data_IF_293419429180
#
_entry.id   IF_293419429180
#
_cell.length_a   1.000
_cell.length_b   1.000
_cell.length_c   1.000
_cell.angle_alpha   90.00
_cell.angle_beta   90.00
_cell.angle_gamma   90.00
#
_symmetry.space_group_name_H-M   'P 1'
#
loop_
_entity.id
_entity.type
_entity.pdbx_description
1 polymer ?
#
# COMPACT_ATOMS: atom_id res chain seq x y z
N UNK A 1 -11.18 -22.83 8.24
CA UNK A 1 -11.48 -22.87 10.30
C UNK A 1 -11.61 -24.04 10.87
N UNK A 2 -11.41 -23.98 12.11
CA UNK A 2 -11.13 -25.34 12.67
C UNK A 2 -12.61 -25.90 12.72
N UNK A 3 -12.92 -26.97 13.36
CA UNK A 3 -14.22 -27.83 13.71
C UNK A 3 -14.23 -27.90 14.50
N UNK A 4 -13.58 -27.51 15.90
CA UNK A 4 -14.03 -27.58 17.19
C UNK A 4 -13.13 -26.80 18.08
N UNK A 5 -12.43 -25.76 18.53
CA UNK A 5 -11.39 -25.34 19.08
C UNK A 5 -10.15 -24.57 18.36
N UNK A 6 -9.96 -22.93 19.02
CA UNK A 6 -9.29 -22.35 18.59
C UNK A 6 -7.71 -22.96 18.96
N UNK A 7 -6.49 -24.06 18.18
CA UNK A 7 -5.40 -23.65 18.02
C UNK A 7 -4.69 -23.47 17.63
N UNK A 8 -3.04 -23.10 18.57
CA UNK A 8 -1.91 -21.75 17.39
C UNK A 8 -2.05 -21.89 16.16
N UNK A 9 -2.73 -23.68 15.74
CA UNK A 9 -2.37 -23.96 14.55
C UNK A 9 -3.48 -23.70 13.17
N UNK A 10 -5.16 -22.44 13.45
CA UNK A 10 -6.36 -22.73 12.92
C UNK A 10 -7.02 -21.88 13.48
N UNK A 11 -7.69 -20.93 12.42
CA UNK A 11 -8.49 -20.10 12.64
C UNK A 11 -9.70 -20.48 13.26
N UNK A 12 -10.65 -19.63 14.16
CA UNK A 12 -11.76 -19.87 14.32
C UNK A 12 -12.42 -19.13 13.22
N UNK A 13 -13.89 -19.36 13.26
CA UNK A 13 -14.92 -18.74 12.23
C UNK A 13 -14.88 -17.24 12.27
N UNK A 14 -14.78 -16.56 13.60
CA UNK A 14 -15.08 -15.24 13.61
C UNK A 14 -13.07 -15.07 12.79
N UNK A 15 -11.86 -15.82 13.27
CA UNK A 15 -10.89 -15.03 13.22
C UNK A 15 -10.55 -15.01 11.66
N UNK A 16 -10.75 -15.90 10.76
CA UNK A 16 -11.40 -16.57 9.36
C UNK A 16 -12.42 -15.42 8.65
N UNK A 17 -13.33 -14.95 9.40
CA UNK A 17 -14.07 -13.88 8.60
C UNK A 17 -13.52 -12.77 8.84
N UNK A 18 -12.79 -11.84 9.98
CA UNK A 18 -11.46 -10.56 10.08
C UNK A 18 -10.79 -11.01 8.81
N UNK A 19 -9.66 -12.13 9.15
CA UNK A 19 -8.85 -12.24 7.92
C UNK A 19 -9.43 -12.38 6.82
N UNK A 20 -10.38 -12.31 6.31
CA UNK A 20 -11.82 -11.92 5.01
C UNK A 20 -11.57 -10.82 4.88
N UNK A 21 -12.23 -10.28 5.46
CA UNK A 21 -12.21 -8.73 5.45
C UNK A 21 -11.20 -7.59 5.79
N UNK A 22 -10.02 -8.13 6.14
CA UNK A 22 -8.58 -7.60 5.77
C UNK A 22 -7.94 -7.32 4.65
N UNK A 23 -8.49 -8.47 4.35
CA UNK A 23 -7.80 -9.09 2.47
C UNK A 23 -9.04 -8.56 1.55
N UNK A 24 -10.10 -8.38 1.43
CA UNK A 24 -10.99 -7.70 1.29
C UNK A 24 -10.69 -5.90 0.97
N UNK A 25 -10.20 -5.56 2.15
CA UNK A 25 -9.99 -3.75 2.02
C UNK A 25 -11.63 -3.55 2.71
N UNK A 26 -11.21 -2.29 2.77
CA UNK A 26 -12.85 -1.37 3.36
C UNK A 26 -13.82 -1.16 2.38
N UNK A 27 -15.06 -1.28 2.93
CA UNK A 27 -15.86 -1.13 1.53
C UNK A 27 -17.21 -0.49 2.46
N UNK A 28 -18.05 -0.20 1.66
CA UNK A 28 -19.34 0.70 2.08
C UNK A 28 -20.43 -0.61 2.78
N UNK A 29 -21.44 -0.37 3.13
CA UNK A 29 -22.64 -1.39 3.42
C UNK A 29 -23.29 -2.30 2.37
N UNK A 30 -23.37 -1.32 1.31
CA UNK A 30 -24.03 -1.97 -0.17
C UNK A 30 -22.52 -2.63 -0.53
N UNK A 31 -21.64 -3.23 -0.65
CA UNK A 31 -20.20 -3.29 -1.22
C UNK A 31 -19.45 -2.90 -1.59
N UNK A 32 -19.56 -1.19 -2.09
CA UNK A 32 -18.73 -0.53 -2.58
C UNK A 32 -17.56 -0.44 -2.11
N UNK A 33 -16.41 -0.78 -3.02
CA UNK A 33 -15.06 -0.73 -2.73
C UNK A 33 -14.53 1.06 -2.54
N UNK A 34 -13.85 0.74 -1.05
CA UNK A 34 -13.62 2.62 -0.61
C UNK A 34 -11.88 3.13 -1.13
N UNK A 35 -11.45 1.76 -1.02
CA UNK A 35 -10.06 1.77 -1.74
C UNK A 35 -9.46 0.41 -2.28
N UNK A 36 -8.60 0.58 -2.84
CA UNK A 36 -8.14 -0.14 -4.03
C UNK A 36 -7.44 -1.39 -2.94
N UNK A 37 -8.35 -3.00 -2.78
CA UNK A 37 -8.08 -4.06 -1.96
C UNK A 37 -7.66 -3.52 -0.69
N UNK A 38 -7.28 -4.86 0.05
CA UNK A 38 -7.08 -4.69 1.56
C UNK A 38 -5.46 -5.15 1.66
N UNK A 39 -5.41 -5.95 2.86
CA UNK A 39 -3.69 -6.71 3.35
C UNK A 39 -3.33 -7.74 2.14
N UNK A 40 -2.56 -7.41 1.77
CA UNK A 40 -1.98 -8.98 0.79
C UNK A 40 -1.92 -10.13 0.95
N UNK A 41 -2.01 -11.42 0.76
CA UNK A 41 -1.36 -12.43 0.87
C UNK A 41 0.35 -12.68 0.89
N UNK A 42 1.07 -13.09 1.78
CA UNK A 42 2.31 -13.17 1.87
C UNK A 42 3.01 -12.26 2.87
N UNK A 43 1.90 -11.08 3.42
CA UNK A 43 2.54 -10.23 4.23
C UNK A 43 2.42 -10.51 5.53
N UNK A 44 2.45 -11.47 5.95
CA UNK A 44 1.57 -12.38 7.22
C UNK A 44 3.39 -12.52 8.21
N UNK A 45 4.40 -12.27 7.27
CA UNK A 45 5.35 -12.60 8.47
C UNK A 45 5.82 -11.55 8.98
N UNK A 46 5.09 -10.33 8.39
CA UNK A 46 5.26 -8.55 8.92
C UNK A 46 4.22 -8.05 9.51
N UNK A 47 2.91 -9.14 10.27
CA UNK A 47 1.71 -8.55 10.86
C UNK A 47 2.25 -7.94 12.23
N UNK A 48 3.21 -9.23 12.90
CA UNK A 48 3.47 -8.68 13.96
C UNK A 48 3.82 -7.05 14.42
N UNK A 49 4.97 -6.57 13.67
CA UNK A 49 5.41 -5.31 13.46
C UNK A 49 4.21 -4.12 12.83
N UNK A 50 3.51 -4.39 12.39
CA UNK A 50 2.64 -3.11 11.89
C UNK A 50 1.06 -3.43 12.53
N UNK A 51 0.50 -4.69 12.56
CA UNK A 51 -1.07 -5.22 12.56
C UNK A 51 -1.13 -5.61 13.86
N UNK A 52 -0.05 -6.51 14.68
CA UNK A 52 -0.96 -7.85 15.45
C UNK A 52 -0.31 -6.91 16.63
N UNK A 53 1.38 -7.12 16.57
CA UNK A 53 1.93 -7.11 17.39
C UNK A 53 2.59 -8.44 18.07
N UNK A 54 3.51 -8.56 18.78
CA UNK A 54 3.83 -9.91 19.56
C UNK A 54 3.92 -10.52 20.54
N UNK A 55 3.97 -11.55 21.01
CA UNK A 55 4.04 -12.13 22.27
C UNK A 55 4.61 -11.53 23.42
N UNK A 56 5.55 -10.44 23.01
CA UNK A 56 6.18 -9.53 24.11
C UNK A 56 5.43 -8.30 23.91
N UNK A 57 4.54 -7.77 23.55
CA UNK A 57 3.82 -6.67 23.49
C UNK A 57 4.50 -5.65 22.58
N UNK A 58 5.97 -6.22 21.48
CA UNK A 58 6.31 -5.49 20.18
C UNK A 58 5.41 -5.30 19.31
N UNK A 59 5.66 -3.92 18.73
CA UNK A 59 4.81 -4.07 17.10
C UNK A 59 3.94 -3.22 17.43
N UNK A 60 3.13 -3.38 16.14
CA UNK A 60 1.24 -3.05 16.04
C UNK A 60 1.31 -1.87 16.13
N UNK A 61 2.34 -0.76 14.93
CA UNK A 61 2.14 0.48 15.16
C UNK A 61 0.86 1.12 13.94
N UNK A 62 0.36 0.22 13.46
CA UNK A 62 -0.50 1.01 12.42
C UNK A 62 -2.08 1.64 13.11
N UNK A 63 -2.20 1.05 14.63
CA UNK A 63 -3.11 1.15 15.18
C UNK A 63 -3.21 2.42 15.96
N UNK A 64 -1.93 2.73 16.09
CA UNK A 64 -1.33 4.12 16.48
C UNK A 64 -1.15 5.36 15.65
N UNK A 65 -1.00 4.96 14.66
CA UNK A 65 -0.90 6.14 13.55
C UNK A 65 -2.18 6.47 13.00
N UNK A 66 -3.08 5.18 12.61
CA UNK A 66 -4.52 5.55 12.34
C UNK A 66 -5.02 6.87 13.21
N UNK A 67 -4.97 6.16 14.73
CA UNK A 67 -5.55 7.26 15.52
C UNK A 67 -5.35 8.50 15.77
N UNK A 68 -3.81 8.52 15.29
CA UNK A 68 -3.39 10.23 15.50
C UNK A 68 -4.01 10.78 14.13
N UNK A 69 -3.77 9.69 12.89
CA UNK A 69 -4.02 10.41 11.79
C UNK A 69 -5.56 11.05 11.64
N UNK A 70 -6.69 10.00 12.42
CA UNK A 70 -8.16 10.77 12.49
C UNK A 70 -7.93 11.30 13.50
N UNK A 71 -7.25 11.78 14.77
CA UNK A 71 -7.67 12.81 15.22
C UNK A 71 -7.36 14.39 14.89
N UNK A 72 -6.22 14.47 14.24
CA UNK A 72 -5.54 15.26 13.78
C UNK A 72 -5.06 16.08 12.53
N UNK A 73 -5.18 15.12 11.56
CA UNK A 73 -5.04 14.92 10.67
C UNK A 73 -6.04 14.67 9.27
N UNK A 74 -7.08 13.50 9.34
CA UNK A 74 -7.66 13.12 8.23
C UNK A 74 -9.24 14.32 8.25
N UNK A 75 -9.40 14.82 8.88
CA UNK A 75 -10.68 15.77 8.64
C UNK A 75 -10.20 17.06 8.58
N UNK A 76 -11.14 18.59 8.40
CA UNK A 76 -10.78 19.78 8.07
C UNK A 76 -11.15 20.27 9.60
N UNK A 77 -12.26 19.64 10.41
CA UNK A 77 -11.59 20.09 12.04
C UNK A 77 -11.71 18.50 12.91
N UNK A 78 -10.71 18.95 13.53
CA UNK A 78 -10.00 17.64 14.24
C UNK A 78 -10.98 17.46 15.24
N UNK A 79 -11.48 16.05 15.43
CA UNK A 79 -12.48 15.57 16.18
C UNK A 79 -11.89 15.57 17.74
N UNK A 80 -10.12 15.78 17.89
CA UNK A 80 -9.90 15.80 19.07
C UNK A 80 -8.94 14.38 19.66
N UNK A 81 -8.96 14.36 20.79
CA UNK A 81 -7.79 13.62 21.36
C UNK A 81 -8.59 12.51 21.72
N UNK A 82 -9.83 12.62 21.88
CA UNK A 82 -10.70 11.62 22.57
C UNK A 82 -11.16 10.59 21.08
N UNK A 83 -11.33 11.10 20.20
CA UNK A 83 -11.76 9.69 18.71
C UNK A 83 -10.80 8.85 18.69
N UNK A 84 -11.48 7.90 18.29
CA UNK A 84 -10.94 6.61 17.93
C UNK A 84 -11.03 6.04 16.81
N UNK A 85 -10.37 5.03 16.29
CA UNK A 85 -10.84 4.09 14.83
C UNK A 85 -11.96 4.32 15.30
N UNK A 86 -12.79 3.72 15.88
CA UNK A 86 -13.91 2.58 16.43
C UNK A 86 -15.09 3.82 15.68
N UNK A 87 -14.37 4.76 15.97
CA UNK A 87 -15.87 6.15 15.66
C UNK A 87 -16.03 6.38 13.97
N UNK A 88 -14.97 5.89 12.92
CA UNK A 88 -14.73 6.11 11.96
C UNK A 88 -16.09 5.27 11.28
N UNK A 89 -17.12 5.74 10.56
CA UNK A 89 -18.32 5.81 10.36
C UNK A 89 -18.01 5.48 8.29
N UNK A 90 -17.82 4.13 7.91
CA UNK A 90 -17.40 3.89 6.30
C UNK A 90 -18.42 4.18 5.01
N UNK A 91 -19.76 4.65 5.77
CA UNK A 91 -20.55 4.91 5.36
C UNK A 91 -20.60 6.61 4.79
N UNK A 92 -20.02 7.46 5.82
CA UNK A 92 -20.47 9.03 5.79
C UNK A 92 -18.43 9.52 5.92
N UNK A 93 -17.90 8.81 6.19
CA UNK A 93 -16.73 9.61 6.83
C UNK A 93 -15.58 9.68 5.19
N UNK A 94 -15.42 8.74 4.60
CA UNK A 94 -15.19 8.72 3.58
C UNK A 94 -15.26 10.28 2.56
N UNK A 95 -16.79 10.69 2.57
CA UNK A 95 -16.67 12.11 1.73
C UNK A 95 -15.91 13.07 2.96
N UNK A 96 -16.02 13.01 4.12
CA UNK A 96 -15.48 13.65 4.52
C UNK A 96 -14.09 14.19 4.76
N UNK A 97 -13.24 13.36 4.47
CA UNK A 97 -11.91 12.78 3.93
C UNK A 97 -11.51 13.33 2.74
N UNK A 98 -12.42 14.34 2.07
CA UNK A 98 -12.35 14.11 0.31
C UNK A 98 -11.26 15.75 0.53
N UNK A 99 -11.71 16.76 1.90
CA UNK A 99 -10.62 17.86 1.90
C UNK A 99 -9.35 18.00 2.36
N UNK A 100 -9.52 17.14 3.36
CA UNK A 100 -7.63 16.43 3.13
C UNK A 100 -6.89 16.23 2.17
N UNK A 101 -7.65 15.06 2.04
CA UNK A 101 -7.21 14.43 0.76
C UNK A 101 -6.22 15.57 -0.37
N UNK A 102 -7.28 16.64 -0.91
CA UNK A 102 -6.53 17.37 -1.84
C UNK A 102 -5.37 17.90 -1.10
N UNK A 103 -4.95 17.76 0.18
CA UNK A 103 -3.64 18.51 0.34
C UNK A 103 -2.82 17.44 0.74
N UNK A 104 -3.15 16.18 1.00
CA UNK A 104 -2.01 15.04 1.80
C UNK A 104 -1.83 13.96 0.04
N UNK A 105 -2.49 13.69 -0.76
CA UNK A 105 -2.37 12.53 -1.40
C UNK A 105 -1.56 13.62 -2.63
N UNK A 106 -0.86 12.50 -2.82
CA UNK A 106 0.45 12.75 -4.43
C UNK A 106 0.36 12.23 -5.43
N UNK A 107 -0.98 10.96 -5.45
CA UNK A 107 -1.42 10.49 -5.84
C UNK A 107 -1.77 10.35 -7.87
N UNK A 108 -1.62 11.54 -7.94
CA UNK A 108 -2.20 12.01 -9.36
C UNK A 108 -1.59 11.16 -10.36
N UNK A 109 -2.74 10.71 -11.48
CA UNK A 109 -2.15 10.27 -12.25
C UNK A 109 -1.82 10.35 -13.82
N UNK A 110 -1.74 11.66 -13.65
CA UNK A 110 -1.65 12.69 -14.82
C UNK A 110 -0.32 12.88 -14.58
N UNK A 111 0.39 12.47 -16.00
CA UNK A 111 1.93 12.82 -15.59
C UNK A 111 2.04 13.49 -16.89
N UNK A 112 1.13 14.15 -17.91
CA UNK A 112 1.51 14.34 -19.10
C UNK A 112 2.75 15.44 -18.87
N UNK A 113 2.64 16.11 -18.27
CA UNK A 113 3.48 17.52 -17.71
C UNK A 113 4.69 17.10 -17.37
N UNK A 114 4.85 15.67 -16.92
CA UNK A 114 6.65 15.45 -16.56
C UNK A 114 7.02 14.18 -17.59
N UNK A 115 5.84 13.79 -18.22
CA UNK A 115 6.49 13.09 -19.26
C UNK A 115 6.66 13.69 -20.87
N UNK A 116 5.77 15.15 -20.45
CA UNK A 116 6.16 16.27 -21.81
C UNK A 116 7.86 16.78 -21.78
N UNK A 117 8.03 16.86 -20.71
CA UNK A 117 8.93 17.32 -19.98
C UNK A 117 10.50 16.54 -20.49
N UNK A 118 10.46 15.23 -20.72
CA UNK A 118 11.18 14.46 -21.07
C UNK A 118 11.62 13.24 -19.82
N UNK A 119 10.47 13.41 -18.66
CA UNK A 119 11.07 12.63 -17.03
C UNK A 119 11.28 11.56 -17.70
N UNK A 120 11.91 10.90 -16.84
CA UNK A 120 11.96 9.15 -16.22
C UNK A 120 11.61 8.79 -15.20
N UNK A 121 11.08 7.84 -14.45
CA UNK A 121 10.59 7.47 -13.29
C UNK A 121 10.83 5.85 -13.00
N UNK A 122 11.52 5.02 -12.19
CA UNK A 122 11.06 3.99 -11.65
C UNK A 122 10.75 4.05 -10.08
N UNK A 123 9.45 3.38 -10.63
CA UNK A 123 8.51 3.23 -9.14
C UNK A 123 8.60 1.45 -8.84
N UNK A 124 8.87 1.11 -7.39
CA UNK A 124 9.05 0.10 -6.80
C UNK A 124 7.75 -0.34 -5.56
N UNK A 125 7.40 -1.21 -5.68
CA UNK A 125 6.48 -1.36 -4.44
C UNK A 125 6.45 -3.05 -4.24
N UNK A 126 6.85 -3.20 -2.42
CA UNK A 126 6.69 -4.65 -1.88
C UNK A 126 4.81 -5.36 -2.41
N UNK A 127 5.20 -6.38 -2.80
CA UNK A 127 3.81 -7.10 -2.58
C UNK A 127 3.63 -7.81 -1.14
N UNK A 128 4.14 -7.77 -0.35
CA UNK A 128 4.12 -8.26 1.19
C UNK A 128 3.60 -6.91 1.85
N UNK A 129 3.10 -5.94 1.61
CA UNK A 129 3.19 -4.18 2.21
C UNK A 129 1.95 -4.21 2.51
N UNK A 130 1.64 -4.68 4.32
CA UNK A 130 0.36 -4.99 5.24
C UNK A 130 0.06 -3.41 5.46
N UNK A 131 1.06 -2.34 4.96
CA UNK A 131 0.43 -1.10 5.35
C UNK A 131 -0.02 0.06 4.58
N UNK A 132 0.39 -0.15 3.44
CA UNK A 132 0.19 0.83 2.11
C UNK A 132 0.31 -0.25 1.55
N UNK A 133 -1.02 -0.39 0.62
CA UNK A 133 -1.77 -1.65 -0.01
C UNK A 133 -0.88 -1.76 -1.46
N UNK A 134 -0.20 -2.59 -1.86
CA UNK A 134 0.24 -2.46 -3.12
C UNK A 134 -0.70 -2.42 -4.56
N UNK A 135 -1.90 -2.79 -4.22
CA UNK A 135 -2.87 -2.77 -5.33
C UNK A 135 -2.91 -0.97 -5.35
N UNK A 136 -2.91 -0.28 -4.63
CA UNK A 136 -3.14 0.95 -4.87
C UNK A 136 -2.08 1.33 -6.04
N UNK A 137 -1.35 1.10 -5.31
CA UNK A 137 0.34 1.57 -6.50
C UNK A 137 -0.06 1.10 -8.18
N UNK A 138 -0.58 -0.22 -8.03
CA UNK A 138 -1.01 -1.30 -9.71
C UNK A 138 -2.12 -0.18 -10.23
N UNK A 139 -3.10 0.33 -9.31
CA UNK A 139 -4.55 1.04 -9.07
C UNK A 139 -4.25 2.72 -10.10
N UNK A 140 -3.08 3.00 -9.12
CA UNK A 140 -2.44 4.55 -9.69
C UNK A 140 -1.50 3.97 -11.33
N UNK A 141 -0.93 3.30 -11.34
CA UNK A 141 -0.27 2.60 -12.42
C UNK A 141 -1.03 2.36 -13.85
N UNK A 142 -2.32 1.90 -13.39
CA UNK A 142 -3.17 1.31 -14.79
C UNK A 142 -3.85 3.01 -14.50
N UNK A 143 -4.52 3.34 -14.20
CA UNK A 143 -5.19 4.97 -14.68
C UNK A 143 -4.07 6.01 -15.03
N UNK A 144 -2.67 6.04 -14.58
CA UNK A 144 -1.74 6.91 -15.86
C UNK A 144 -1.57 6.06 -16.84
N UNK A 145 -1.54 4.85 -17.02
CA UNK A 145 -1.55 4.08 -18.47
C UNK A 145 -2.61 4.48 -19.16
N UNK A 146 -3.42 4.68 -18.55
CA UNK A 146 -5.00 4.78 -19.39
C UNK A 146 -4.78 6.35 -19.78
N UNK A 147 -4.42 6.74 -19.05
CA UNK A 147 -4.41 8.70 -19.24
C UNK A 147 -2.98 8.69 -20.57
N UNK A 148 -2.04 8.19 -20.38
CA UNK A 148 -0.94 8.20 -21.19
C UNK A 148 -1.60 7.10 -22.60
N UNK A 149 -2.54 6.83 -23.00
CA UNK A 149 -3.42 5.91 -24.13
C UNK A 149 -2.64 4.83 -23.90
N UNK A 150 -2.11 4.10 -23.20
CA UNK A 150 -1.99 2.85 -23.59
C UNK A 150 -0.63 2.39 -22.64
N UNK A 151 -0.42 1.66 -21.84
CA UNK A 151 0.61 0.44 -20.92
C UNK A 151 2.26 1.46 -22.08
N UNK A 152 2.28 0.64 -22.95
CA UNK A 152 3.60 0.80 -24.04
C UNK A 152 3.84 2.64 -24.09
N UNK A 153 2.70 3.13 -24.35
CA UNK A 153 3.03 4.89 -23.98
C UNK A 153 3.76 5.17 -22.47
N UNK A 154 2.91 4.73 -21.79
CA UNK A 154 3.32 5.10 -20.30
C UNK A 154 5.24 4.56 -20.07
N UNK A 155 5.16 4.05 -20.66
CA UNK A 155 6.86 3.11 -19.86
C UNK A 155 7.85 3.17 -20.80
N UNK A 156 7.71 4.51 -22.48
CA UNK A 156 8.62 5.34 -22.37
C UNK A 156 9.28 6.38 -21.10
N UNK A 157 7.87 6.59 -20.05
CA UNK A 157 8.59 7.31 -19.30
C UNK A 157 8.16 6.90 -17.75
N UNK A 158 8.32 6.06 -17.53
CA UNK A 158 7.83 5.29 -16.11
C UNK A 158 7.79 3.24 -16.27
N UNK A 159 8.45 3.19 -15.39
CA UNK A 159 9.10 1.66 -15.11
C UNK A 159 8.29 1.72 -13.88
N UNK A 160 7.81 0.18 -13.42
CA UNK A 160 6.88 -0.09 -12.07
C UNK A 160 7.60 -1.44 -11.76
N UNK A 161 8.04 -1.42 -11.16
CA UNK A 161 8.19 -2.59 -10.43
C UNK A 161 7.46 -3.25 -8.84
N UNK A 162 6.78 -4.71 -9.33
CA UNK A 162 6.34 -5.19 -7.99
C UNK A 162 7.42 -6.30 -7.28
N UNK A 163 7.62 -6.15 -5.98
CA UNK A 163 8.82 -6.66 -5.44
C UNK A 163 8.27 -8.22 -4.49
N UNK A 164 8.06 -9.14 -5.01
CA UNK A 164 7.31 -10.50 -4.14
C UNK A 164 8.41 -10.33 -3.11
N UNK A 165 7.62 -10.36 -1.95
CA UNK A 165 7.90 -10.97 -0.47
C UNK A 165 8.56 -9.40 0.54
N UNK A 166 8.62 -8.44 -0.49
CA UNK A 166 9.22 -7.06 0.01
C UNK A 166 8.07 -6.34 0.81
N UNK A 167 8.35 -6.07 1.94
CA UNK A 167 7.53 -5.85 2.92
C UNK A 167 7.07 -3.93 3.08
N UNK A 168 6.35 -3.35 3.97
CA UNK A 168 6.70 -1.68 3.63
C UNK A 168 8.14 -1.55 4.09
N UNK A 169 8.52 -0.47 2.90
CA UNK A 169 9.70 0.37 2.92
C UNK A 169 10.49 -0.87 2.93
N UNK A 170 10.93 -2.23 2.63
CA UNK A 170 11.72 -3.32 2.79
C UNK A 170 12.41 -2.76 4.24
N UNK A 171 12.12 -2.72 5.48
CA UNK A 171 12.10 -2.30 6.96
C UNK A 171 12.65 -3.61 7.54
N UNK A 172 11.86 -4.88 7.03
CA UNK A 172 12.31 -6.27 6.91
C UNK A 172 12.26 -7.01 6.15
N UNK A 173 13.40 -7.21 6.68
CA UNK A 173 13.82 -8.66 5.80
C UNK A 173 12.82 -9.78 5.07
N UNK A 174 12.55 -9.73 4.01
CA UNK A 174 11.57 -10.50 3.21
C UNK A 174 12.04 -12.09 3.65
N UNK A 175 11.18 -13.57 3.09
CA UNK A 175 11.51 -14.52 3.34
C UNK A 175 12.85 -14.78 3.00
N UNK A 176 12.93 -14.69 1.50
CA UNK A 176 14.50 -14.72 0.69
C UNK A 176 14.82 -13.59 1.12
N UNK A 177 15.28 -12.94 2.34
CA UNK A 177 16.32 -12.12 2.40
C UNK A 177 16.68 -10.40 1.63
N UNK A 178 15.45 -10.66 1.16
CA UNK A 178 15.12 -8.97 0.51
C UNK A 178 14.24 -8.09 1.27
N UNK A 179 15.61 -6.85 0.86
CA UNK A 179 14.99 -5.51 1.56
C UNK A 179 15.14 -4.64 1.02
N UNK A 180 14.57 -3.26 1.15
CA UNK A 180 15.10 -2.08 0.28
C UNK A 180 16.51 -1.86 -0.13
N UNK A 181 17.46 -2.11 0.81
CA UNK A 181 19.08 -2.52 1.13
C UNK A 181 19.31 -2.68 -0.49
N UNK A 182 18.95 -3.82 -0.52
CA UNK A 182 19.20 -4.73 -1.64
C UNK A 182 18.90 -4.39 -3.07
N UNK A 183 17.69 -3.49 -2.89
CA UNK A 183 17.35 -3.05 -4.68
C UNK A 183 18.33 -1.80 -4.89
N UNK A 184 18.74 -2.03 -6.13
CA UNK A 184 19.53 -0.84 -6.87
C UNK A 184 18.11 -0.32 -8.16
N UNK A 185 17.33 0.76 -7.80
CA UNK A 185 17.07 1.37 -8.98
C UNK A 185 17.28 2.01 -9.55
N UNK A 186 18.76 3.00 -9.11
CA UNK A 186 19.52 4.26 -9.68
C UNK A 186 20.26 3.78 -10.74
N UNK A 187 20.84 2.73 -10.86
CA UNK A 187 22.17 2.28 -12.00
C UNK A 187 20.85 2.39 -12.98
N UNK A 188 19.38 1.27 -13.36
CA UNK A 188 18.70 1.49 -14.66
C UNK A 188 18.29 2.69 -14.51
N UNK A 189 18.00 3.56 -13.73
CA UNK A 189 17.60 4.94 -14.38
C UNK A 189 18.30 5.63 -14.72
N UNK A 190 19.83 6.08 -14.40
CA UNK A 190 20.92 6.49 -14.90
C UNK A 190 21.02 6.03 -16.66
N UNK A 191 21.10 4.84 -16.80
CA UNK A 191 21.13 3.99 -17.76
C UNK A 191 20.10 4.12 -18.60
N UNK A 192 18.51 4.32 -18.38
CA UNK A 192 17.94 4.82 -18.87
C UNK A 192 17.63 6.59 -19.41
N UNK A 193 18.59 7.27 -18.62
CA UNK A 193 18.40 8.70 -19.12
C UNK A 193 19.52 9.12 -19.75
N UNK A 194 20.74 7.64 -19.80
CA UNK A 194 21.98 7.95 -20.96
C UNK A 194 21.88 7.56 -22.64
N UNK A 195 21.16 6.06 -22.47
CA UNK A 195 20.94 5.24 -23.48
C UNK A 195 19.91 5.55 -23.85
N UNK A 196 18.32 5.83 -23.44
CA UNK A 196 17.49 5.64 -23.64
C UNK A 196 16.81 4.12 -24.00
N UNK A 197 17.48 3.43 -22.65
CA UNK A 197 16.90 2.08 -22.79
C UNK A 197 16.00 2.05 -21.63
N UNK A 198 15.28 1.67 -21.70
CA UNK A 198 13.66 1.50 -20.58
C UNK A 198 14.19 0.22 -20.13
N UNK A 199 14.20 0.37 -18.69
CA UNK A 199 14.50 -0.72 -17.54
C UNK A 199 13.38 -2.01 -17.84
N UNK A 200 13.96 -3.27 -17.64
CA UNK A 200 12.96 -4.39 -17.42
C UNK A 200 13.06 -5.08 -16.59
N UNK A 201 13.65 -4.82 -15.36
CA UNK A 201 13.62 -5.65 -14.32
C UNK A 201 15.17 -4.21 -13.14
N UNK A 202 14.58 -4.41 -12.21
CA UNK A 202 15.96 -3.67 -11.19
C UNK A 202 16.49 -5.13 -10.39
N UNK A 203 17.74 -4.82 -9.63
CA UNK A 203 18.66 -5.81 -9.56
C UNK A 203 18.54 -5.59 -7.96
N UNK A 204 18.00 -7.09 -7.19
CA UNK A 204 18.35 -7.34 -6.01
C UNK A 204 19.59 -7.69 -5.29
N UNK A 205 20.62 -7.29 -4.67
CA UNK A 205 21.95 -7.52 -4.00
C UNK A 205 22.13 -8.01 -2.91
#
# INVERSE_FOLDING_TARGET
ACEAEDTPSCLSEDESATLAKWRQGPQSQDGTQLYPGGIPEGSEPFWWLWLTGNAQGAGRLVPAFNTDFGRYMAFPTDPGPAWTPAEFDFETDPARLATMAEVYNGDSPDLSAFRAAGGKMIGWHGWADAIVTPYKTVDWYEKAAALAGSEEALKENVALFMVPGLDHCGILPGPDGISATALDPMTPLETWLAEGTVPTSIMAQ
#
